data_IF_007440262623
#
_entry.id   IF_007440262623
#
_cell.length_a   1.000
_cell.length_b   1.000
_cell.length_c   1.000
_cell.angle_alpha   90.00
_cell.angle_beta   90.00
_cell.angle_gamma   90.00
#
_symmetry.space_group_name_H-M   'P 1'
#
loop_
_entity.id
_entity.type
_entity.pdbx_description
1 polymer ?
#
# COMPACT_ATOMS: atom_id res chain seq x y z
N UNK A 1 -24.32 -38.60 17.06
CA UNK A 1 -23.74 -37.47 17.71
C UNK A 1 -22.48 -36.81 17.16
N UNK A 2 -23.16 -36.17 15.46
CA UNK A 2 -22.15 -35.26 15.19
C UNK A 2 -21.66 -33.64 15.60
N UNK A 3 -20.53 -33.73 15.23
CA UNK A 3 -20.25 -32.49 15.88
C UNK A 3 -19.64 -31.89 14.60
N UNK A 4 -20.38 -30.65 15.09
CA UNK A 4 -20.38 -29.63 13.71
C UNK A 4 -19.39 -28.26 14.15
N UNK A 5 -18.39 -28.41 13.08
CA UNK A 5 -17.26 -27.78 13.04
C UNK A 5 -17.88 -27.00 12.99
N UNK A 6 -18.37 -25.76 13.57
CA UNK A 6 -18.82 -23.94 12.77
C UNK A 6 -17.20 -23.85 12.37
N UNK A 7 -16.70 -23.49 11.15
CA UNK A 7 -15.75 -22.69 10.53
C UNK A 7 -16.17 -21.21 10.46
N UNK A 8 -15.82 -20.35 11.75
CA UNK A 8 -16.24 -18.75 11.89
C UNK A 8 -15.70 -18.45 10.26
N UNK A 9 -15.98 -18.40 9.26
CA UNK A 9 -15.37 -17.64 8.12
C UNK A 9 -15.73 -16.03 8.73
N UNK A 10 -14.31 -15.36 9.51
CA UNK A 10 -14.45 -14.03 9.58
C UNK A 10 -14.23 -13.59 8.07
N UNK A 11 -15.83 -12.92 7.96
CA UNK A 11 -15.82 -12.00 6.93
C UNK A 11 -14.95 -10.54 7.01
N UNK A 12 -13.77 -10.65 6.24
CA UNK A 12 -13.03 -9.24 6.58
C UNK A 12 -13.31 -8.51 5.64
N UNK A 13 -13.74 -7.37 6.02
CA UNK A 13 -14.77 -6.79 4.63
C UNK A 13 -13.35 -5.47 4.07
N UNK A 14 -13.79 -5.41 3.04
CA UNK A 14 -12.98 -4.66 1.93
C UNK A 14 -13.56 -2.88 2.57
N UNK A 15 -12.52 -2.11 2.85
CA UNK A 15 -13.16 -0.81 3.70
C UNK A 15 -13.63 -0.21 2.46
N UNK A 16 -13.04 0.16 1.34
CA UNK A 16 -12.70 0.91 -0.02
C UNK A 16 -12.60 0.00 -1.30
N UNK A 17 -12.70 -0.04 -2.21
CA UNK A 17 -12.22 -0.17 -3.59
C UNK A 17 -12.92 0.63 -4.87
N UNK A 18 -12.10 1.59 -5.41
CA UNK A 18 -12.40 2.60 -6.49
C UNK A 18 -11.30 2.70 -7.23
N UNK A 19 -11.96 2.29 -8.81
CA UNK A 19 -11.37 2.25 -9.79
C UNK A 19 -11.89 3.96 -10.63
N UNK A 20 -10.43 4.33 -11.20
CA UNK A 20 -10.98 5.69 -11.90
C UNK A 20 -12.05 4.82 -13.36
N UNK A 21 -12.78 5.45 -13.88
CA UNK A 21 -13.66 5.09 -14.82
C UNK A 21 -12.51 4.91 -16.62
N UNK A 22 -11.54 5.14 -16.62
CA UNK A 22 -10.58 4.71 -17.73
C UNK A 22 -9.61 3.46 -17.02
N UNK A 23 -10.02 3.56 -16.14
CA UNK A 23 -8.44 2.24 -15.80
C UNK A 23 -8.10 0.96 -16.56
N UNK A 24 -9.30 0.49 -17.06
CA UNK A 24 -9.41 -0.83 -17.97
C UNK A 24 -8.27 -0.28 -18.85
N UNK A 25 -7.90 0.78 -19.35
CA UNK A 25 -7.15 1.31 -21.08
C UNK A 25 -5.78 1.19 -20.32
N UNK A 26 -5.57 1.51 -18.89
CA UNK A 26 -3.81 1.60 -18.23
C UNK A 26 -3.10 0.48 -18.05
N UNK A 27 -2.66 -0.09 -18.98
CA UNK A 27 -1.35 -1.00 -18.36
C UNK A 27 -0.24 -0.85 -18.08
N UNK A 28 0.12 -0.51 -16.90
CA UNK A 28 1.01 -0.61 -16.06
C UNK A 28 2.22 -1.38 -16.78
N UNK A 29 3.15 -1.04 -16.71
CA UNK A 29 4.71 -2.11 -16.97
C UNK A 29 5.54 -1.64 -16.22
N UNK A 30 6.00 -0.74 -15.58
CA UNK A 30 7.11 -0.55 -14.83
C UNK A 30 6.68 0.43 -13.51
N UNK A 31 6.27 -0.48 -12.41
CA UNK A 31 5.97 0.13 -11.26
C UNK A 31 7.17 1.03 -10.43
N UNK A 32 7.31 2.00 -9.26
CA UNK A 32 7.83 2.09 -8.38
C UNK A 32 7.23 2.13 -6.93
N UNK A 33 7.76 1.46 -6.21
CA UNK A 33 6.94 1.44 -4.65
C UNK A 33 7.81 2.47 -3.66
N UNK A 34 6.77 3.67 -3.16
CA UNK A 34 7.72 4.59 -2.91
C UNK A 34 7.14 4.79 -1.38
N UNK A 35 8.01 5.06 -0.59
CA UNK A 35 8.07 5.00 1.31
C UNK A 35 6.71 5.49 1.43
N UNK A 36 6.24 4.44 2.51
CA UNK A 36 4.63 4.88 2.79
C UNK A 36 4.42 6.55 3.31
N UNK A 37 3.20 6.95 2.95
CA UNK A 37 3.13 8.12 3.05
C UNK A 37 2.37 9.08 4.14
N UNK A 38 2.07 7.62 4.93
CA UNK A 38 1.48 8.05 6.28
C UNK A 38 1.71 7.20 7.11
N UNK A 39 1.74 6.79 8.63
CA UNK A 39 1.79 6.06 9.52
C UNK A 39 1.10 6.40 10.61
N UNK A 40 0.26 5.44 11.54
CA UNK A 40 0.04 5.63 13.14
C UNK A 40 0.82 6.61 13.80
N UNK A 41 0.76 7.15 14.51
CA UNK A 41 1.70 8.36 15.49
C UNK A 41 2.23 7.11 16.30
N UNK A 42 3.68 7.63 16.40
CA UNK A 42 5.00 6.42 17.21
C UNK A 42 5.09 5.01 16.30
N UNK A 43 4.50 4.89 15.16
CA UNK A 43 5.08 3.89 14.56
C UNK A 43 5.69 3.99 12.89
N UNK A 44 6.38 5.43 12.91
CA UNK A 44 6.96 5.48 12.28
C UNK A 44 8.01 4.55 11.78
N UNK A 45 8.76 4.09 12.57
CA UNK A 45 10.12 3.24 12.51
C UNK A 45 9.80 1.97 11.85
N UNK A 46 8.52 1.43 11.41
CA UNK A 46 8.25 0.57 10.59
C UNK A 46 7.31 0.84 9.14
N UNK A 47 7.90 1.92 8.95
CA UNK A 47 7.48 2.65 7.15
C UNK A 47 8.12 1.68 6.38
N UNK A 48 9.84 1.29 6.45
CA UNK A 48 10.15 0.48 5.59
C UNK A 48 9.27 -1.19 5.42
N UNK A 49 8.72 -1.61 6.04
CA UNK A 49 8.49 -2.53 6.45
C UNK A 49 6.65 -2.85 6.09
N UNK A 50 6.49 -2.02 5.96
CA UNK A 50 5.07 -1.29 5.27
C UNK A 50 5.31 -1.69 3.66
N UNK A 51 6.16 -0.61 3.32
CA UNK A 51 6.51 -0.59 2.05
C UNK A 51 7.06 -1.70 1.34
N UNK A 52 8.03 -3.10 1.96
CA UNK A 52 8.18 -3.79 1.33
C UNK A 52 7.12 -4.84 1.30
N UNK A 53 5.84 -4.54 2.52
CA UNK A 53 5.15 -5.86 2.20
C UNK A 53 4.01 -5.15 0.95
N UNK A 54 4.11 -3.95 0.54
CA UNK A 54 3.43 -3.64 -0.46
C UNK A 54 4.39 -3.95 -1.92
N UNK A 55 6.05 -3.91 -1.80
CA UNK A 55 6.44 -4.69 -3.01
C UNK A 55 6.46 -5.72 -3.34
N UNK A 56 6.50 -6.55 -2.15
CA UNK A 56 5.97 -8.42 -1.99
C UNK A 56 4.91 -8.50 -2.99
N UNK A 57 3.77 -7.79 -2.93
CA UNK A 57 1.88 -7.94 -3.07
C UNK A 57 2.37 -7.68 -4.39
N UNK A 58 2.94 -6.26 -4.79
CA UNK A 58 3.19 -6.00 -6.23
C UNK A 58 3.67 -6.94 -7.38
N UNK A 59 4.66 -7.41 -6.53
CA UNK A 59 5.26 -8.51 -7.49
C UNK A 59 4.65 -9.74 -7.99
N UNK A 60 4.03 -10.15 -6.75
CA UNK A 60 3.51 -11.20 -6.61
C UNK A 60 1.96 -11.35 -7.52
N UNK A 61 1.61 -9.74 -7.65
CA UNK A 61 0.29 -9.78 -8.44
C UNK A 61 0.33 -9.85 -10.03
N UNK A 62 1.97 -10.23 -9.99
CA UNK A 62 2.40 -10.14 -12.16
C UNK A 62 1.64 -9.49 -12.67
N UNK A 63 1.25 -7.80 -12.14
CA UNK A 63 0.90 -7.03 -12.86
C UNK A 63 1.76 -6.19 -13.62
N UNK A 64 2.99 -5.78 -13.38
CA UNK A 64 4.08 -5.45 -13.39
C UNK A 64 5.05 -6.08 -14.82
N UNK A 65 5.40 -6.04 -15.60
CA UNK A 65 6.77 -6.57 -16.00
C UNK A 65 7.86 -6.01 -15.34
N UNK A 66 8.03 -4.98 -14.33
CA UNK A 66 9.34 -4.41 -12.99
C UNK A 66 8.50 -4.10 -12.01
N UNK A 67 8.82 -4.19 -11.15
CA UNK A 67 8.65 -3.33 -9.72
C UNK A 67 9.92 -2.71 -9.28
N UNK A 68 9.97 -1.72 -8.83
CA UNK A 68 11.14 -1.36 -8.12
C UNK A 68 10.70 -0.98 -6.65
N UNK A 69 11.81 -1.58 -6.23
CA UNK A 69 11.71 -1.92 -4.76
C UNK A 69 11.91 -0.06 -4.05
N UNK A 70 11.17 -0.46 -2.72
CA UNK A 70 11.16 0.79 -2.02
C UNK A 70 12.79 1.28 -1.62
N UNK A 71 13.75 0.10 -1.25
CA UNK A 71 14.98 0.67 -0.72
C UNK A 71 15.60 1.25 -1.77
N UNK A 72 15.49 0.65 -2.96
CA UNK A 72 16.24 1.26 -4.49
C UNK A 72 15.41 2.82 -4.43
N UNK A 73 14.60 2.79 -4.14
CA UNK A 73 13.44 4.33 -4.74
C UNK A 73 14.44 5.38 -3.31
N UNK A 74 14.42 4.65 -1.98
CA UNK A 74 15.07 5.50 -1.13
C UNK A 74 16.39 5.66 -0.85
N UNK A 75 17.74 4.82 -1.96
CA UNK A 75 18.59 5.07 -2.28
C UNK A 75 19.02 6.35 -3.38
N UNK A 76 18.38 5.98 -3.87
CA UNK A 76 17.78 7.17 -4.75
C UNK A 76 17.67 8.58 -4.51
N UNK A 77 16.57 8.51 -3.66
CA UNK A 77 16.17 10.03 -2.85
C UNK A 77 17.29 10.46 -2.38
N UNK A 78 18.65 9.28 -1.49
CA UNK A 78 19.26 9.79 -0.62
C UNK A 78 20.81 10.67 -1.61
N UNK A 79 20.45 10.05 -2.54
CA UNK A 79 21.65 10.74 -3.75
C UNK A 79 21.25 11.92 -4.87
N UNK A 80 20.03 11.81 -4.81
CA UNK A 80 19.15 13.29 -5.86
C UNK A 80 18.33 14.39 -4.62
N UNK A 81 18.77 14.89 -4.58
CA UNK A 81 18.17 16.11 -3.81
C UNK A 81 17.04 16.57 -4.52
N UNK A 82 16.40 16.62 -5.81
CA UNK A 82 15.26 17.07 -6.97
C UNK A 82 14.50 15.67 -6.55
N UNK A 83 15.10 15.00 -6.16
CA UNK A 83 13.98 13.82 -6.56
C UNK A 83 13.48 13.95 -5.08
N UNK A 84 13.99 13.57 -4.38
CA UNK A 84 14.05 13.76 -2.51
C UNK A 84 12.76 15.02 -2.38
N UNK A 85 13.39 16.16 -2.83
CA UNK A 85 11.89 17.27 -2.79
C UNK A 85 10.64 16.89 -3.84
N UNK A 86 10.50 16.63 -4.93
CA UNK A 86 9.68 16.02 -5.69
C UNK A 86 8.69 14.94 -5.38
N UNK A 87 9.63 13.86 -4.25
CA UNK A 87 8.73 12.95 -3.77
C UNK A 87 7.79 13.38 -2.19
N UNK A 88 9.10 15.13 -1.82
CA UNK A 88 8.27 14.95 -0.49
C UNK A 88 6.95 16.33 -0.96
N UNK A 89 7.00 16.58 -2.13
CA UNK A 89 5.88 17.43 -2.43
C UNK A 89 4.81 17.06 -3.30
N UNK A 90 4.97 16.01 -3.86
CA UNK A 90 4.77 14.85 -4.05
C UNK A 90 3.17 14.32 -3.07
N UNK A 91 3.97 13.90 -2.01
CA UNK A 91 3.57 12.57 -0.95
C UNK A 91 2.54 13.72 -0.16
N UNK A 92 2.92 15.02 0.26
CA UNK A 92 2.53 16.35 1.11
C UNK A 92 1.11 16.48 0.44
N UNK A 93 1.09 16.80 -0.97
CA UNK A 93 -0.19 17.31 -1.62
C UNK A 93 -1.26 15.88 -1.53
N UNK A 94 -0.45 14.77 -2.16
CA UNK A 94 -1.66 13.56 -1.45
C UNK A 94 -1.99 13.53 -0.32
N UNK A 95 -1.63 13.55 0.69
CA UNK A 95 -1.90 13.54 2.08
C UNK A 95 -2.82 14.60 2.25
N UNK A 96 -2.39 15.68 1.81
CA UNK A 96 -3.06 17.10 2.75
C UNK A 96 -4.31 17.41 1.85
N UNK A 97 -4.50 17.11 0.28
CA UNK A 97 -5.77 17.30 -0.24
C UNK A 97 -6.38 16.28 -0.93
N UNK A 98 -5.58 15.17 -1.62
CA UNK A 98 -5.90 14.00 -2.02
C UNK A 98 -5.44 14.06 -3.38
N UNK A 99 -4.72 15.08 -3.71
CA UNK A 99 -4.51 15.46 -5.05
C UNK A 99 -3.31 15.22 -5.49
N UNK A 100 -3.04 14.52 -6.56
CA UNK A 100 -1.46 13.89 -7.38
C UNK A 100 -1.41 14.99 -8.31
N UNK A 101 0.28 15.58 -7.64
CA UNK A 101 0.57 16.68 -8.07
C UNK A 101 1.53 15.92 -9.45
N UNK A 102 0.97 16.79 -10.40
CA UNK A 102 0.84 16.27 -11.97
C UNK A 102 2.72 16.16 -12.42
N UNK A 103 3.55 17.33 -11.92
CA UNK A 103 4.68 18.13 -12.01
C UNK A 103 5.38 17.18 -11.25
N UNK A 104 5.81 17.56 -10.12
CA UNK A 104 5.94 16.24 -9.14
C UNK A 104 6.03 14.33 -9.79
N UNK A 105 5.09 13.89 -10.11
CA UNK A 105 4.79 12.65 -10.28
C UNK A 105 5.49 12.29 -11.59
N UNK A 106 6.01 13.43 -12.94
CA UNK A 106 6.27 13.25 -14.15
C UNK A 106 8.12 12.97 -14.21
N UNK A 107 8.34 13.88 -12.88
CA UNK A 107 10.10 13.79 -12.50
C UNK A 107 10.28 12.80 -12.22
N UNK A 108 9.32 12.15 -10.84
CA UNK A 108 9.55 10.69 -9.95
C UNK A 108 9.48 9.53 -11.08
N UNK A 109 8.15 9.76 -12.35
CA UNK A 109 8.26 8.95 -12.95
C UNK A 109 9.39 8.59 -14.39
N UNK A 110 9.90 9.64 -14.79
CA UNK A 110 11.32 9.84 -15.22
C UNK A 110 12.48 9.44 -14.85
N UNK A 111 12.67 9.67 -13.80
CA UNK A 111 14.50 9.18 -12.49
C UNK A 111 14.25 7.80 -12.68
N UNK A 112 13.13 7.35 -12.16
CA UNK A 112 12.50 5.31 -11.98
C UNK A 112 12.40 4.79 -13.32
N UNK A 113 12.14 5.68 -14.41
CA UNK A 113 11.68 4.84 -16.14
C UNK A 113 10.96 4.28 -15.17
N UNK A 114 9.38 4.83 -14.78
CA UNK A 114 8.23 4.02 -14.22
C UNK A 114 7.22 4.74 -15.05
N UNK A 115 6.02 3.89 -15.47
CA UNK A 115 4.80 4.56 -16.12
C UNK A 115 4.00 4.64 -14.73
N UNK A 116 3.91 4.09 -13.55
CA UNK A 116 3.00 3.54 -12.38
C UNK A 116 3.85 4.29 -11.23
N UNK A 117 3.22 4.70 -10.23
CA UNK A 117 3.40 5.20 -8.59
C UNK A 117 2.74 4.18 -8.26
N UNK A 118 3.21 3.68 -7.03
CA UNK A 118 2.40 3.01 -6.00
C UNK A 118 2.56 3.33 -4.41
N UNK A 119 1.78 4.34 -3.96
CA UNK A 119 1.96 4.68 -2.46
C UNK A 119 0.72 3.98 -1.42
N UNK A 120 1.72 3.41 -0.51
CA UNK A 120 0.80 3.40 0.83
C UNK A 120 0.59 3.90 2.08
N UNK A 121 -0.39 4.09 2.47
CA UNK A 121 -1.10 4.40 3.72
C UNK A 121 -1.64 3.64 5.09
N UNK A 122 -1.15 3.96 6.02
CA UNK A 122 -1.24 3.21 6.62
C UNK A 122 -2.53 3.39 8.24
N UNK A 123 -3.67 3.09 8.51
CA UNK A 123 -4.71 3.48 9.56
C UNK A 123 -4.10 2.86 10.56
N UNK A 124 -3.90 1.93 10.59
CA UNK A 124 -3.83 0.80 11.77
C UNK A 124 -2.30 0.47 12.21
N UNK A 125 -2.28 0.62 12.82
CA UNK A 125 -0.67 -0.74 13.61
C UNK A 125 -0.45 -1.05 14.86
N UNK A 126 -0.99 -2.30 15.19
CA UNK A 126 -0.95 -2.28 16.57
C UNK A 126 -1.29 -3.29 17.04
N UNK A 127 -1.29 -3.07 18.33
CA UNK A 127 -2.73 -3.95 19.35
C UNK A 127 -3.15 -3.48 20.31
N UNK A 128 -4.48 -4.05 20.57
CA UNK A 128 -5.44 -3.56 21.28
C UNK A 128 -6.41 -4.85 22.24
N UNK A 129 -7.16 -3.90 22.78
CA UNK A 129 -8.40 -4.75 23.04
C UNK A 129 -9.29 -4.94 22.49
N UNK A 130 -9.98 -5.66 22.29
CA UNK A 130 -11.88 -4.90 21.51
C UNK A 130 -13.01 -6.39 22.11
N UNK A 131 -13.60 -5.87 22.89
CA UNK A 131 -14.81 -7.09 23.31
C UNK A 131 -14.29 -7.71 23.98
N UNK A 132 -13.36 -7.04 25.10
CA UNK A 132 -12.35 -8.45 25.93
C UNK A 132 -11.25 -9.32 25.11
N UNK A 133 -11.34 -9.64 23.80
CA UNK A 133 -10.41 -10.05 23.15
C UNK A 133 -8.85 -9.42 22.87
N UNK A 134 -7.46 -9.71 22.75
CA UNK A 134 -6.79 -9.19 22.54
C UNK A 134 -6.07 -9.32 21.02
N UNK A 135 -6.10 -8.02 20.26
CA UNK A 135 -5.60 -8.15 18.58
C UNK A 135 -4.80 -7.48 18.29
N UNK A 136 -4.41 -8.20 17.03
CA UNK A 136 -3.32 -7.17 16.43
C UNK A 136 -4.19 -6.74 15.07
N UNK A 137 -3.24 -5.56 15.30
CA UNK A 137 -4.86 -4.71 13.90
C UNK A 137 -3.88 -4.30 13.07
N UNK A 138 -4.15 -4.09 11.41
CA UNK A 138 -3.11 -3.78 10.26
C UNK A 138 -4.13 -3.19 9.11
N UNK A 139 -4.32 -1.92 9.02
CA UNK A 139 -4.99 -1.29 8.12
C UNK A 139 -4.41 -0.52 7.60
N UNK A 140 -4.67 -0.95 6.47
CA UNK A 140 -3.81 0.05 4.75
C UNK A 140 -4.74 0.46 3.60
N UNK A 141 -3.74 1.31 3.16
CA UNK A 141 -4.76 2.06 1.58
C UNK A 141 -3.64 1.87 0.55
N UNK A 142 -3.89 1.30 -0.29
CA UNK A 142 -2.74 1.45 -1.49
C UNK A 142 -3.78 2.33 -2.14
N UNK A 143 -2.62 3.10 -3.03
CA UNK A 143 -3.00 3.82 -4.19
C UNK A 143 -2.02 3.72 -5.51
N UNK A 144 -2.38 3.49 -7.04
CA UNK A 144 -1.71 3.34 -7.87
C UNK A 144 -2.02 5.00 -8.36
N UNK A 145 -0.66 5.30 -9.55
CA UNK A 145 -0.91 6.62 -10.06
C UNK A 145 -0.27 6.48 -11.16
N UNK A 146 -0.84 6.67 -12.18
CA UNK A 146 -0.33 7.01 -13.82
C UNK A 146 0.26 8.22 -13.96
N UNK A 147 1.66 7.85 -13.87
CA UNK A 147 2.41 9.29 -14.12
C UNK A 147 2.24 10.11 -15.19
N UNK A 148 1.95 9.24 -16.73
CA UNK A 148 1.76 10.28 -17.92
C UNK A 148 0.47 11.13 -17.38
N UNK A 149 -0.89 10.44 -16.50
CA UNK A 149 -1.88 11.81 -16.85
C UNK A 149 -1.72 12.37 -14.87
N UNK A 150 -1.20 11.48 -13.96
CA UNK A 150 -0.92 11.89 -12.70
C UNK A 150 -2.36 11.72 -11.68
N UNK A 151 -3.06 10.77 -12.76
CA UNK A 151 -4.45 10.26 -12.19
C UNK A 151 -4.43 8.85 -11.50
N UNK A 152 -5.01 8.75 -10.05
CA UNK A 152 -4.96 7.49 -8.87
C UNK A 152 -6.21 6.86 -9.82
N UNK A 153 -5.44 6.52 -11.00
CA UNK A 153 -6.29 5.30 -11.53
C UNK A 153 -7.09 3.82 -10.79
N UNK A 154 -6.36 3.41 -9.35
CA UNK A 154 -7.02 2.74 -8.56
C UNK A 154 -6.64 2.84 -7.35
N UNK A 155 -7.54 2.51 -6.15
CA UNK A 155 -7.42 3.00 -4.69
C UNK A 155 -8.09 1.76 -4.06
N UNK A 156 -7.71 1.01 -3.07
CA UNK A 156 -8.29 0.26 -1.89
C UNK A 156 -7.75 0.34 -0.58
N UNK A 157 -8.50 -0.19 0.04
CA UNK A 157 -8.39 -0.12 1.57
C UNK A 157 -8.45 -1.40 2.42
N UNK A 158 -8.16 -1.98 3.45
CA UNK A 158 -8.64 -3.05 4.32
C UNK A 158 -8.00 -2.91 5.23
N UNK A 159 -8.76 -3.54 6.51
CA UNK A 159 -8.14 -3.46 7.45
C UNK A 159 -8.47 -5.18 8.09
N UNK A 160 -7.22 -5.87 8.58
CA UNK A 160 -7.51 -7.10 9.24
C UNK A 160 -6.99 -7.12 10.80
N UNK A 161 -7.61 -7.91 11.09
CA UNK A 161 -7.44 -8.46 12.81
C UNK A 161 -6.62 -10.23 12.78
N UNK A 162 -6.30 -10.28 14.03
CA UNK A 162 -5.44 -10.72 14.30
C UNK A 162 -5.81 -11.12 15.97
N UNK A 163 -6.82 -11.97 16.72
CA UNK A 163 -6.92 -12.80 17.96
C UNK A 163 -5.94 -13.25 18.61
N UNK A 164 -5.45 -12.96 19.87
CA UNK A 164 -4.58 -13.59 20.47
C UNK A 164 -4.32 -13.67 21.87
N UNK A 165 -3.70 -14.82 22.26
CA UNK A 165 -4.12 -15.25 23.78
C UNK A 165 -2.58 -15.13 24.46
N UNK A 166 -1.38 -15.86 23.97
CA UNK A 166 -0.17 -15.64 24.50
C UNK A 166 0.62 -15.23 23.74
N UNK A 167 0.68 -15.41 22.26
CA UNK A 167 1.50 -14.71 21.35
C UNK A 167 1.15 -13.48 20.25
N UNK A 168 1.54 -12.39 20.66
CA UNK A 168 1.55 -11.29 19.76
C UNK A 168 1.56 -11.83 18.47
N UNK A 169 0.65 -11.39 16.84
CA UNK A 169 0.84 -11.94 15.91
C UNK A 169 1.94 -10.56 15.28
N UNK A 170 2.60 -11.18 14.13
CA UNK A 170 3.67 -10.66 13.63
C UNK A 170 2.90 -9.48 12.85
N UNK A 171 2.98 -7.95 13.02
CA UNK A 171 2.38 -7.19 11.91
C UNK A 171 3.12 -6.57 10.77
N UNK A 172 3.91 -6.98 10.59
CA UNK A 172 4.86 -6.54 9.37
C UNK A 172 4.54 -8.33 8.18
N UNK A 173 3.93 -9.33 9.45
CA UNK A 173 3.52 -10.77 8.19
C UNK A 173 2.10 -10.19 8.13
N UNK A 174 1.04 -9.72 8.90
CA UNK A 174 -0.39 -9.64 8.61
C UNK A 174 -0.32 -8.13 7.67
N UNK A 175 0.94 -6.86 7.50
CA UNK A 175 0.53 -6.05 6.45
C UNK A 175 1.30 -6.91 5.21
N UNK A 176 1.71 -7.98 4.66
CA UNK A 176 2.20 -8.83 3.58
C UNK A 176 1.06 -9.39 3.17
N UNK A 177 0.39 -10.19 4.38
CA UNK A 177 -1.02 -10.77 3.71
C UNK A 177 -2.09 -9.75 3.44
N UNK A 178 -2.18 -8.94 3.91
CA UNK A 178 -3.21 -7.91 3.65
C UNK A 178 -2.68 -6.85 2.36
N UNK A 179 -1.69 -6.82 1.72
CA UNK A 179 -1.18 -6.03 0.89
C UNK A 179 -1.56 -6.89 -0.46
N UNK A 180 -1.44 -8.37 -0.19
CA UNK A 180 -1.61 -9.33 -0.99
C UNK A 180 -3.24 -9.43 -1.33
N UNK A 181 -3.94 -9.34 -0.43
CA UNK A 181 -5.65 -8.84 -0.37
C UNK A 181 -6.11 -8.00 -0.65
N UNK A 182 -5.76 -6.70 -0.50
CA UNK A 182 -5.50 -5.77 -1.76
C UNK A 182 -5.27 -6.02 -2.82
N UNK A 183 -4.35 -5.95 -3.01
CA UNK A 183 -3.76 -6.24 -4.81
C UNK A 183 -5.08 -6.95 -5.47
N UNK A 184 -4.98 -8.58 -4.84
CA UNK A 184 -6.50 -8.82 -5.43
C UNK A 184 -7.51 -8.18 -6.24
N UNK A 185 -7.97 -7.10 -5.46
CA UNK A 185 -8.67 -5.77 -6.32
C UNK A 185 -8.70 -5.35 -7.12
N UNK A 186 -7.61 -5.13 -7.65
CA UNK A 186 -6.44 -4.30 -8.79
C UNK A 186 -7.71 -5.04 -10.26
N UNK A 187 -8.10 -3.99 -10.85
CA UNK A 187 -8.71 -4.25 -12.12
C UNK A 187 -8.21 -5.33 -13.09
N UNK A 188 -9.18 -6.52 -13.84
CA UNK A 188 -8.14 -7.17 -14.36
C UNK A 188 -8.11 -6.21 -15.59
N UNK A 189 -7.04 -6.09 -16.70
CA UNK A 189 -7.06 -5.55 -18.32
C UNK A 189 -8.10 -6.18 -19.05
#
# INVERSE_FOLDING_TARGET
>A
MGLFLFIASGCASINYNEIAPNANTFQPKVAVVLPAIKMPEGTEHDIDKVAMAIFDAATTAKRFERVIDPLTAKSQMSNDVDLQNAIMVYTSKLRSVGFSDKESILKIGKIFQADTIIVGEVSKWGYGVYAGEKNGEVGMAIKMVDVATGVIYWKAAHTDKETYHLFKPNLAKMATKLAKKIFDYIPKP
#
